data_IF_306665367387
#
_entry.id   IF_306665367387
#
_cell.length_a   1.000
_cell.length_b   1.000
_cell.length_c   1.000
_cell.angle_alpha   90.00
_cell.angle_beta   90.00
_cell.angle_gamma   90.00
#
_symmetry.space_group_name_H-M   'P 1'
#
loop_
_entity.id
_entity.type
_entity.pdbx_description
1 polymer ?
#
# COMPACT_ATOMS: atom_id res chain seq x y z
N UNK A 1 -18.53 3.97 -19.31
CA UNK A 1 -17.80 4.24 -18.46
C UNK A 1 -18.71 5.26 -17.71
N UNK A 2 -19.19 4.40 -16.73
CA UNK A 2 -20.56 5.18 -15.78
C UNK A 2 -19.59 6.55 -14.88
N UNK A 3 -20.77 7.16 -14.79
CA UNK A 3 -20.65 8.71 -14.41
C UNK A 3 -20.11 8.64 -13.07
N UNK A 4 -18.75 9.16 -12.59
CA UNK A 4 -17.94 9.11 -11.47
C UNK A 4 -18.24 10.86 -11.26
N UNK A 5 -19.12 10.43 -9.85
CA UNK A 5 -19.20 11.72 -9.19
C UNK A 5 -18.52 12.03 -8.10
N UNK A 6 -17.72 13.13 -8.13
CA UNK A 6 -16.67 13.43 -7.61
C UNK A 6 -17.20 13.83 -5.75
N UNK A 7 -18.59 14.46 -5.97
CA UNK A 7 -18.54 15.42 -4.35
C UNK A 7 -19.32 14.22 -3.20
N UNK A 8 -19.02 12.96 -3.04
CA UNK A 8 -19.21 12.05 -2.28
C UNK A 8 -18.85 12.27 -0.72
N UNK A 9 -18.97 13.46 0.31
CA UNK A 9 -18.54 13.08 1.36
C UNK A 9 -18.76 11.99 2.12
N UNK A 10 -17.36 11.77 3.18
CA UNK A 10 -18.21 10.72 4.00
C UNK A 10 -18.12 11.57 6.02
N UNK A 11 -19.13 10.61 6.40
CA UNK A 11 -19.51 11.35 8.07
C UNK A 11 -18.37 10.95 8.65
N UNK A 12 -18.18 11.67 9.92
CA UNK A 12 -17.06 11.02 10.61
C UNK A 12 -17.49 10.95 11.61
N UNK A 13 -17.48 10.06 12.73
CA UNK A 13 -18.03 9.35 14.33
C UNK A 13 -17.13 9.77 14.98
N UNK A 14 -16.21 10.90 15.10
CA UNK A 14 -15.39 11.34 16.26
C UNK A 14 -13.67 10.52 15.70
N UNK A 15 -13.43 9.37 14.99
CA UNK A 15 -12.27 8.91 15.02
C UNK A 15 -11.68 8.23 13.82
N UNK A 16 -12.76 8.34 12.65
CA UNK A 16 -12.58 7.73 11.55
C UNK A 16 -12.12 8.67 10.38
N UNK A 17 -11.32 9.84 10.48
CA UNK A 17 -11.01 10.29 9.39
C UNK A 17 -9.68 9.91 8.99
N UNK A 18 -8.60 9.15 9.24
CA UNK A 18 -7.76 8.58 8.94
C UNK A 18 -8.52 7.30 7.29
N UNK A 19 -9.31 6.31 8.10
CA UNK A 19 -10.12 5.64 7.47
C UNK A 19 -11.14 6.10 6.17
N UNK A 20 -11.41 7.42 6.10
CA UNK A 20 -12.36 8.22 5.22
C UNK A 20 -11.02 8.82 4.13
N UNK A 21 -9.87 8.88 4.93
CA UNK A 21 -9.10 9.64 3.89
C UNK A 21 -8.70 8.11 2.50
N UNK A 22 -8.70 7.07 3.31
CA UNK A 22 -8.15 5.88 2.60
C UNK A 22 -9.21 5.33 1.97
N UNK A 23 -10.65 5.48 2.13
CA UNK A 23 -11.37 5.36 1.13
C UNK A 23 -11.39 6.06 -0.16
N UNK A 24 -11.41 7.76 0.63
CA UNK A 24 -10.97 8.67 -0.78
C UNK A 24 -10.25 8.55 -1.82
N UNK A 25 -9.33 8.01 -1.30
CA UNK A 25 -7.38 7.64 -2.44
C UNK A 25 -8.22 6.57 -2.75
N UNK A 26 -8.59 5.13 -2.40
CA UNK A 26 -8.88 4.34 -2.90
C UNK A 26 -9.78 4.00 -4.11
N UNK A 27 -10.80 4.70 -3.63
CA UNK A 27 -11.93 5.02 -4.72
C UNK A 27 -11.56 5.84 -6.17
N UNK A 28 -10.09 6.26 -6.14
CA UNK A 28 -9.54 7.01 -6.95
C UNK A 28 -8.78 5.69 -8.15
N UNK A 29 -8.35 4.91 -7.36
CA UNK A 29 -7.68 3.83 -7.89
C UNK A 29 -8.45 3.01 -9.25
N UNK A 30 -7.75 3.02 -10.00
CA UNK A 30 -8.55 1.82 -11.47
C UNK A 30 -8.72 0.62 -10.93
N UNK A 31 -7.78 0.14 -9.92
CA UNK A 31 -7.65 -0.89 -10.09
C UNK A 31 -8.61 -1.35 -8.93
N UNK A 32 -9.08 -0.68 -7.58
CA UNK A 32 -9.80 -0.71 -7.20
C UNK A 32 -11.61 -0.23 -7.65
N UNK A 33 -11.29 -0.03 -8.64
CA UNK A 33 -12.81 0.42 -9.60
C UNK A 33 -13.05 -0.78 -10.67
N UNK A 34 -12.06 -1.67 -11.08
CA UNK A 34 -12.05 -2.99 -11.56
C UNK A 34 -12.62 -4.01 -10.56
N UNK A 35 -12.83 -3.66 -9.03
CA UNK A 35 -13.50 -4.84 -8.25
C UNK A 35 -14.33 -4.60 -8.32
N UNK A 36 -15.54 -3.55 -8.76
CA UNK A 36 -17.07 -3.26 -8.91
C UNK A 36 -17.41 -3.92 -9.94
N UNK A 37 -16.73 -3.91 -11.41
CA UNK A 37 -16.99 -4.70 -12.27
C UNK A 37 -17.16 -6.31 -12.02
N UNK A 38 -16.66 -6.97 -11.12
CA UNK A 38 -16.42 -8.82 -11.26
C UNK A 38 -17.93 -8.95 -10.27
N UNK A 39 -18.87 -8.65 -10.87
CA UNK A 39 -20.24 -9.34 -9.98
C UNK A 39 -20.63 -10.67 -10.16
N UNK A 40 -19.67 -11.62 -10.74
CA UNK A 40 -20.28 -13.25 -11.10
C UNK A 40 -19.48 -13.81 -9.85
N UNK A 41 -18.02 -13.65 -9.46
CA UNK A 41 -17.40 -13.91 -8.35
C UNK A 41 -17.89 -13.69 -7.13
N UNK A 42 -18.67 -12.53 -6.97
CA UNK A 42 -19.72 -11.90 -5.80
C UNK A 42 -20.61 -12.79 -5.15
N UNK A 43 -21.17 -13.17 -6.44
CA UNK A 43 -22.52 -14.17 -6.21
C UNK A 43 -22.32 -15.56 -5.69
N UNK A 44 -21.12 -15.89 -5.72
CA UNK A 44 -20.50 -17.42 -5.18
C UNK A 44 -19.87 -17.29 -4.01
N UNK A 45 -19.37 -15.96 -3.90
CA UNK A 45 -18.93 -15.20 -2.44
C UNK A 45 -20.35 -15.08 -1.27
N UNK A 46 -21.23 -14.87 -2.21
CA UNK A 46 -22.40 -14.97 -1.34
C UNK A 46 -23.32 -15.82 -0.88
N UNK A 47 -23.09 -16.36 -1.69
CA UNK A 47 -23.91 -17.76 -1.60
C UNK A 47 -23.13 -18.54 -0.73
N UNK A 48 -21.59 -18.65 -0.47
CA UNK A 48 -20.96 -19.96 0.51
C UNK A 48 -21.02 -19.15 1.50
N UNK A 49 -21.23 -17.43 1.72
CA UNK A 49 -21.33 -16.88 3.06
C UNK A 49 -22.56 -17.37 3.87
N UNK A 50 -23.62 -16.88 2.54
CA UNK A 50 -24.91 -17.54 3.66
C UNK A 50 -25.28 -18.80 3.75
N UNK A 51 -24.77 -19.93 3.14
CA UNK A 51 -24.52 -21.26 3.38
C UNK A 51 -23.73 -21.60 4.82
N UNK A 52 -22.78 -21.02 5.16
CA UNK A 52 -22.30 -20.60 5.97
C UNK A 52 -22.78 -20.27 7.21
N UNK A 53 -23.60 -19.25 7.38
CA UNK A 53 -24.43 -18.52 8.15
C UNK A 53 -25.33 -19.64 8.97
N UNK A 54 -25.96 -20.67 7.73
CA UNK A 54 -27.63 -21.00 8.27
C UNK A 54 -27.16 -22.42 8.51
N UNK A 55 -26.01 -22.78 7.92
CA UNK A 55 -25.80 -24.68 8.69
C UNK A 55 -25.16 -24.22 9.44
N UNK A 56 -24.63 -22.66 10.41
CA UNK A 56 -23.46 -23.13 11.24
C UNK A 56 -23.78 -22.00 12.33
N UNK A 57 -24.94 -21.24 12.02
CA UNK A 57 -25.28 -20.11 13.09
C UNK A 57 -25.71 -20.35 14.67
N UNK A 58 -25.23 -21.51 14.87
CA UNK A 58 -25.22 -21.90 16.78
C UNK A 58 -23.77 -22.20 16.89
N UNK A 59 -22.87 -22.97 15.83
CA UNK A 59 -21.51 -23.21 16.06
C UNK A 59 -20.54 -22.33 15.45
N UNK A 60 -20.33 -21.34 14.41
CA UNK A 60 -19.28 -20.54 14.41
C UNK A 60 -18.53 -19.77 14.98
N UNK A 61 -19.10 -19.62 16.68
CA UNK A 61 -18.34 -19.35 17.31
C UNK A 61 -16.96 -20.73 17.85
N UNK A 62 -17.38 -21.86 17.54
CA UNK A 62 -16.54 -22.74 17.77
C UNK A 62 -15.40 -23.03 16.49
N UNK A 63 -15.35 -22.38 15.36
CA UNK A 63 -14.63 -22.33 14.31
C UNK A 63 -14.07 -21.14 14.00
N UNK A 64 -12.66 -20.80 14.33
CA UNK A 64 -12.49 -18.95 14.73
C UNK A 64 -12.09 -18.93 13.27
N UNK A 65 -11.19 -20.14 12.46
CA UNK A 65 -10.96 -19.56 11.31
C UNK A 65 -12.01 -19.33 10.07
N UNK A 66 -13.44 -19.98 10.19
CA UNK A 66 -14.49 -19.93 9.69
C UNK A 66 -15.12 -17.94 10.04
N UNK A 67 -14.84 -17.77 11.39
CA UNK A 67 -15.22 -16.27 11.79
C UNK A 67 -14.60 -15.51 11.00
N UNK A 68 -13.21 -15.81 11.42
CA UNK A 68 -12.88 -14.66 10.71
C UNK A 68 -12.70 -14.51 8.86
N UNK A 69 -13.02 -15.78 8.11
CA UNK A 69 -12.97 -15.52 6.73
C UNK A 69 -14.19 -14.96 6.25
N UNK A 70 -15.39 -15.13 7.63
CA UNK A 70 -16.96 -14.53 7.00
C UNK A 70 -16.28 -12.99 7.40
N UNK A 71 -15.40 -12.53 8.81
CA UNK A 71 -15.78 -11.23 8.80
C UNK A 71 -14.22 -9.89 7.48
N UNK A 72 -13.60 -11.11 6.82
CA UNK A 72 -13.45 -10.43 5.75
C UNK A 72 -14.10 -10.37 4.46
N UNK A 73 -15.04 -10.80 3.94
CA UNK A 73 -15.77 -10.80 3.60
C UNK A 73 -16.71 -9.74 3.66
N UNK A 74 -17.60 -9.56 5.11
CA UNK A 74 -17.82 -8.53 5.66
C UNK A 74 -17.14 -6.94 5.04
N UNK A 75 -15.79 -6.90 5.74
CA UNK A 75 -15.11 -5.77 5.40
C UNK A 75 -15.18 -5.48 3.85
N UNK A 76 -15.05 -6.83 2.92
CA UNK A 76 -14.71 -6.39 1.17
C UNK A 76 -16.12 -5.95 0.62
N UNK A 77 -17.47 -6.46 0.83
CA UNK A 77 -18.56 -6.00 0.60
C UNK A 77 -19.55 -5.04 0.89
N UNK A 78 -19.17 -4.29 2.63
CA UNK A 78 -19.34 -3.22 2.89
C UNK A 78 -18.35 -2.12 2.01
N UNK A 79 -17.04 -2.31 1.89
CA UNK A 79 -16.23 -1.69 1.56
C UNK A 79 -16.79 -1.47 -0.27
N UNK A 80 -16.93 -2.43 -1.12
CA UNK A 80 -17.53 -2.61 -2.19
C UNK A 80 -18.89 -1.71 -2.38
N UNK A 81 -19.66 -1.79 -1.66
CA UNK A 81 -21.06 -0.99 -1.24
C UNK A 81 -20.98 0.30 -1.08
N UNK A 82 -20.00 0.90 -0.22
CA UNK A 82 -19.44 2.39 0.27
C UNK A 82 -18.73 3.00 -0.94
N UNK A 83 -17.90 2.54 -1.96
CA UNK A 83 -17.21 3.07 -2.98
C UNK A 83 -18.28 2.98 -4.35
N UNK A 84 -19.57 1.82 -4.43
CA UNK A 84 -20.56 2.10 -5.02
C UNK A 84 -21.71 2.98 -5.05
N UNK A 85 -22.02 3.68 -3.55
CA UNK A 85 -22.56 5.35 -3.28
C UNK A 85 -21.58 6.00 -3.23
N UNK A 86 -20.46 6.14 -3.34
CA UNK A 86 -19.57 7.22 -3.24
C UNK A 86 -19.83 7.57 -4.69
N UNK A 87 -19.59 6.69 -5.81
CA UNK A 87 -19.28 6.67 -6.85
C UNK A 87 -20.73 6.94 -8.25
N UNK A 88 -22.00 7.48 -7.16
CA UNK A 88 -23.50 7.28 -8.28
C UNK A 88 -24.11 8.08 -7.27
N UNK A 89 -23.73 8.55 -5.81
CA UNK A 89 -24.13 9.59 -5.10
C UNK A 89 -23.33 10.84 -5.02
N UNK A 90 -24.14 11.96 -5.22
CA UNK A 90 -23.54 13.11 -4.64
C UNK A 90 -23.56 13.71 -3.11
N UNK A 91 -24.23 12.90 -2.09
CA UNK A 91 -24.86 13.39 -0.77
C UNK A 91 -23.38 12.63 0.06
N UNK A 92 -23.35 12.77 1.06
CA UNK A 92 -22.70 12.85 1.95
C UNK A 92 -22.69 11.12 2.08
N UNK A 93 -21.73 9.97 2.33
CA UNK A 93 -22.16 8.87 2.55
C UNK A 93 -21.77 8.50 4.23
N UNK A 94 -22.59 7.70 4.73
CA UNK A 94 -22.23 7.32 6.48
C UNK A 94 -21.40 5.72 6.05
N UNK A 95 -20.21 5.91 6.45
CA UNK A 95 -19.15 4.78 6.78
C UNK A 95 -19.32 3.13 7.32
N UNK A 96 -20.40 4.24 8.52
CA UNK A 96 -20.64 3.42 9.68
C UNK A 96 -20.91 1.64 9.64
N UNK A 97 -21.67 1.03 8.52
CA UNK A 97 -21.16 -0.60 8.38
C UNK A 97 -20.19 -0.89 8.24
N UNK A 98 -19.36 -0.12 7.03
CA UNK A 98 -17.46 -0.25 6.69
C UNK A 98 -16.90 -0.30 8.07
N UNK A 99 -17.05 0.78 8.94
CA UNK A 99 -16.31 0.89 10.27
C UNK A 99 -16.65 0.09 11.29
N UNK A 100 -17.85 -0.43 11.31
CA UNK A 100 -17.72 -1.62 12.14
C UNK A 100 -17.53 -3.05 11.96
N UNK A 101 -17.39 -3.21 10.61
CA UNK A 101 -16.92 -4.21 9.79
C UNK A 101 -15.74 -4.60 9.99
N UNK A 102 -14.57 -3.10 9.93
CA UNK A 102 -12.95 -3.25 9.72
C UNK A 102 -12.72 -3.73 11.55
N UNK A 103 -13.94 -2.83 12.43
CA UNK A 103 -13.56 -3.01 13.83
C UNK A 103 -13.92 -4.91 14.23
N UNK A 104 -14.90 -4.91 13.91
CA UNK A 104 -14.74 -6.30 14.02
C UNK A 104 -13.76 -7.33 13.52
N UNK A 105 -13.25 -7.49 12.08
CA UNK A 105 -12.19 -8.47 11.83
C UNK A 105 -10.96 -8.02 12.57
N UNK A 106 -10.86 -6.63 12.86
CA UNK A 106 -9.39 -5.77 13.79
C UNK A 106 -9.11 -6.69 15.26
N UNK A 107 -10.36 -7.65 15.42
CA UNK A 107 -10.42 -8.13 16.78
C UNK A 107 -9.70 -9.72 16.41
N UNK A 108 -9.69 -9.76 14.84
CA UNK A 108 -9.45 -11.57 15.16
C UNK A 108 -7.98 -11.83 14.77
N UNK A 109 -7.85 -10.10 14.15
CA UNK A 109 -6.26 -10.47 13.66
C UNK A 109 -5.39 -9.51 14.39
N UNK A 110 -5.68 -9.44 16.19
CA UNK A 110 -4.97 -8.72 16.84
C UNK A 110 -4.32 -7.77 16.75
N UNK A 111 -5.51 -6.79 16.35
CA UNK A 111 -5.17 -5.04 15.74
C UNK A 111 -6.11 -4.26 15.63
N UNK A 112 -6.86 -4.58 16.88
CA UNK A 112 -8.26 -3.93 17.85
C UNK A 112 -7.74 -2.12 17.81
N UNK A 113 -6.33 -1.78 17.97
CA UNK A 113 -6.10 -0.43 18.09
C UNK A 113 -6.05 0.09 16.98
N UNK A 114 -6.14 -0.37 15.49
CA UNK A 114 -6.48 0.25 14.69
C UNK A 114 -7.89 1.03 14.19
N UNK A 115 -8.60 0.61 15.13
CA UNK A 115 -10.13 1.13 15.17
C UNK A 115 -10.65 1.51 16.79
N UNK A 116 -9.72 1.90 17.84
CA UNK A 116 -10.59 1.95 18.90
C UNK A 116 -10.27 3.88 18.98
N UNK A 117 -9.40 4.22 18.55
CA UNK A 117 -9.16 5.68 18.70
C UNK A 117 -8.51 6.36 16.71
N UNK A 118 -7.97 7.47 17.08
CA UNK A 118 -7.34 8.00 16.27
C UNK A 118 -5.81 6.88 15.49
N UNK A 119 -5.55 7.05 14.57
CA UNK A 119 -4.71 5.67 14.18
C UNK A 119 -3.95 6.18 13.13
N UNK A 120 -2.92 5.44 12.26
CA UNK A 120 -1.84 5.83 11.66
C UNK A 120 -2.06 5.24 10.24
N UNK A 121 -2.85 6.25 9.05
CA UNK A 121 -3.21 5.99 7.44
C UNK A 121 -2.71 4.89 7.04
N UNK A 122 -1.42 4.57 7.66
CA UNK A 122 -0.09 3.18 6.56
C UNK A 122 -0.62 2.35 7.31
N UNK A 123 -0.95 1.84 8.25
CA UNK A 123 -1.29 0.91 8.98
C UNK A 123 -3.17 0.38 8.95
N UNK A 124 -3.78 1.34 8.46
CA UNK A 124 -4.81 1.00 8.10
C UNK A 124 -5.25 0.59 6.40
N UNK A 125 -4.41 1.45 5.73
CA UNK A 125 -4.58 1.29 3.69
C UNK A 125 -3.90 -0.27 3.87
N UNK A 126 -2.48 -0.83 4.55
CA UNK A 126 -2.11 -1.82 4.49
C UNK A 126 -3.59 -2.98 5.28
N UNK A 127 -4.03 -3.00 6.72
CA UNK A 127 -5.21 -3.48 7.15
C UNK A 127 -5.89 -3.69 5.92
N UNK A 128 -6.47 -2.55 5.05
CA UNK A 128 -7.53 -2.75 4.04
C UNK A 128 -7.24 -3.62 3.05
N UNK A 129 -6.33 -3.84 2.34
CA UNK A 129 -6.03 -4.07 1.46
C UNK A 129 -5.61 -5.68 1.32
N UNK A 130 -5.03 -5.41 2.74
CA UNK A 130 -4.95 -7.52 3.60
C UNK A 130 -6.41 -7.80 3.43
N UNK A 131 -7.29 -6.97 3.96
CA UNK A 131 -8.74 -7.81 4.16
C UNK A 131 -9.54 -7.70 3.20
N UNK A 132 -8.94 -7.53 1.75
CA UNK A 132 -9.87 -7.41 0.51
C UNK A 132 -9.02 -9.02 0.03
N UNK A 133 -8.08 -8.59 0.19
CA UNK A 133 -7.65 -9.75 -0.60
C UNK A 133 -7.50 -11.02 0.20
N UNK A 134 -7.21 -11.48 1.30
CA UNK A 134 -7.97 -12.86 2.08
C UNK A 134 -9.89 -12.67 1.65
N UNK A 135 -10.13 -12.02 0.93
CA UNK A 135 -11.60 -11.91 0.90
C UNK A 135 -11.73 -12.81 -0.57
N UNK A 136 -10.71 -12.44 -1.12
CA UNK A 136 -10.70 -12.84 -2.66
C UNK A 136 -9.70 -13.78 -2.93
N UNK A 137 -8.94 -14.44 -2.11
CA UNK A 137 -7.37 -15.11 -2.03
C UNK A 137 -7.64 -16.65 -2.20
N UNK A 138 -7.81 -17.28 -3.35
CA UNK A 138 -7.94 -18.78 -3.93
C UNK A 138 -6.83 -18.85 -4.49
N UNK A 139 -6.57 -20.60 -4.43
CA UNK A 139 -5.36 -20.91 -4.69
C UNK A 139 -5.38 -21.25 -6.42
N UNK A 140 -3.80 -20.84 -7.04
CA UNK A 140 -4.10 -21.25 -8.79
C UNK A 140 -2.97 -21.70 -8.58
N UNK A 141 -2.74 -22.33 -10.25
CA UNK A 141 -1.43 -22.98 -10.35
C UNK A 141 -0.62 -21.36 -11.13
N UNK A 142 0.97 -21.58 -10.82
CA UNK A 142 1.42 -20.45 -11.31
C UNK A 142 3.16 -20.79 -12.43
N UNK A 143 2.49 -20.52 -13.75
CA UNK A 143 3.55 -21.17 -14.19
C UNK A 143 4.71 -20.30 -14.59
N UNK A 144 5.84 -20.52 -14.51
CA UNK A 144 7.14 -19.57 -15.07
C UNK A 144 7.19 -20.05 -16.43
N UNK A 145 7.41 -18.79 -17.54
CA UNK A 145 7.80 -18.86 -18.68
C UNK A 145 9.47 -18.72 -19.08
N UNK A 146 10.50 -18.83 -17.74
CA UNK A 146 11.77 -19.24 -17.60
C UNK A 146 11.78 -20.38 -16.97
N UNK A 147 12.70 -21.29 -17.57
CA UNK A 147 13.29 -22.33 -17.36
C UNK A 147 14.37 -22.30 -16.35
N UNK A 148 15.08 -23.05 -15.26
CA UNK A 148 16.22 -22.63 -14.28
C UNK A 148 17.38 -23.10 -15.59
N UNK A 149 16.87 -23.98 -16.78
CA UNK A 149 18.41 -24.97 -17.09
C UNK A 149 18.76 -23.79 -18.40
N UNK A 150 18.02 -22.71 -18.69
CA UNK A 150 18.45 -21.40 -19.62
C UNK A 150 18.80 -20.44 -18.97
N UNK A 151 19.37 -19.90 -17.67
CA UNK A 151 19.37 -19.15 -17.19
C UNK A 151 21.35 -18.89 -17.56
N UNK A 152 21.66 -18.04 -18.10
CA UNK A 152 22.97 -17.33 -18.25
C UNK A 152 23.57 -16.67 -18.11
N UNK A 153 22.39 -15.25 -17.01
CA UNK A 153 23.01 -14.24 -16.50
C UNK A 153 22.84 -14.00 -15.44
N UNK A 154 23.63 -13.27 -14.48
CA UNK A 154 22.98 -12.82 -13.08
C UNK A 154 21.48 -11.87 -13.11
N UNK A 155 21.11 -11.32 -13.93
CA UNK A 155 20.15 -10.72 -13.90
C UNK A 155 19.27 -11.39 -14.25
N UNK A 156 19.09 -12.40 -15.34
CA UNK A 156 18.14 -13.44 -15.04
C UNK A 156 17.93 -14.19 -13.77
N UNK A 157 19.43 -14.60 -13.49
CA UNK A 157 18.92 -15.47 -12.41
C UNK A 157 18.30 -14.56 -11.04
N UNK A 158 18.43 -13.12 -10.83
CA UNK A 158 17.48 -12.54 -9.88
C UNK A 158 16.14 -12.32 -10.18
N UNK A 159 15.79 -12.06 -11.71
CA UNK A 159 14.84 -12.08 -11.95
C UNK A 159 13.39 -14.16 -11.94
N UNK A 160 14.38 -14.66 -12.06
CA UNK A 160 13.96 -16.37 -11.77
C UNK A 160 13.68 -16.08 -10.48
N UNK A 161 14.44 -15.98 -9.52
CA UNK A 161 14.65 -16.22 -7.64
C UNK A 161 13.29 -15.34 -7.32
N UNK A 162 13.11 -14.37 -7.56
CA UNK A 162 12.38 -12.80 -7.38
C UNK A 162 10.90 -13.95 -7.66
N UNK A 163 10.74 -14.12 -9.22
CA UNK A 163 9.39 -14.73 -9.53
C UNK A 163 9.27 -15.71 -8.28
N UNK A 164 10.57 -16.82 -8.34
CA UNK A 164 10.17 -18.27 -7.15
C UNK A 164 9.63 -17.73 -6.12
N UNK A 165 9.93 -16.76 -5.44
CA UNK A 165 9.36 -16.22 -4.36
C UNK A 165 8.44 -15.45 -4.19
N UNK A 166 7.57 -14.86 -5.29
CA UNK A 166 6.39 -14.23 -5.52
C UNK A 166 5.81 -15.72 -5.41
N UNK A 167 6.03 -16.88 -6.40
CA UNK A 167 5.38 -17.94 -6.78
C UNK A 167 4.58 -18.48 -5.32
N UNK A 168 5.85 -19.22 -4.63
CA UNK A 168 6.20 -19.49 -3.10
C UNK A 168 4.80 -18.61 -1.96
N UNK A 169 5.16 -17.54 -2.11
CA UNK A 169 4.61 -16.54 -1.35
C UNK A 169 2.57 -16.56 -1.63
N UNK A 170 2.32 -16.74 -2.95
CA UNK A 170 0.98 -16.38 -3.23
C UNK A 170 0.26 -17.36 -3.90
N UNK A 171 1.07 -18.31 -4.77
CA UNK A 171 0.14 -19.51 -5.38
C UNK A 171 -0.88 -20.38 -4.47
N UNK A 172 -0.40 -20.44 -3.33
CA UNK A 172 -1.64 -21.07 -2.32
C UNK A 172 -2.69 -20.21 -1.55
N UNK A 173 -2.69 -18.69 -2.10
CA UNK A 173 -3.72 -17.58 -1.68
C UNK A 173 -3.43 -16.54 -2.62
N UNK A 174 -4.02 -16.42 -4.11
CA UNK A 174 -3.75 -15.75 -5.02
C UNK A 174 -4.89 -14.93 -5.09
N UNK A 175 -4.95 -13.36 -5.11
CA UNK A 175 -6.21 -12.58 -5.70
C UNK A 175 -5.29 -11.91 -6.80
N UNK A 176 -6.42 -10.90 -7.40
CA UNK A 176 -5.55 -9.84 -8.65
C UNK A 176 -5.08 -8.50 -7.77
N UNK A 177 -5.50 -8.31 -6.39
CA UNK A 177 -4.52 -7.60 -6.15
C UNK A 177 -3.17 -7.70 -5.41
N UNK A 178 -3.09 -8.49 -5.69
CA UNK A 178 -0.93 -8.67 -5.61
C UNK A 178 -0.55 -8.30 -6.62
N UNK A 179 -1.09 -8.59 -8.02
CA UNK A 179 -0.63 -8.24 -9.29
C UNK A 179 -0.56 -6.34 -8.82
N UNK A 180 -1.67 -5.68 -8.34
CA UNK A 180 -2.06 -4.53 -8.97
C UNK A 180 -1.31 -3.50 -7.56
N UNK A 181 -1.30 -4.21 -6.75
CA UNK A 181 -0.35 -3.48 -5.68
C UNK A 181 0.76 -3.70 -5.06
N UNK A 182 1.13 -5.19 -5.33
CA UNK A 182 2.64 -5.58 -4.52
C UNK A 182 3.23 -5.48 -5.29
N UNK A 183 4.66 -5.16 -5.13
CA UNK A 183 6.03 -5.00 -5.38
C UNK A 183 7.29 -5.78 -5.15
N UNK A 184 8.42 -6.62 -5.83
CA UNK A 184 8.99 -6.74 -5.31
C UNK A 184 10.13 -6.38 -5.06
N UNK A 185 10.76 -6.64 -4.14
CA UNK A 185 12.21 -5.81 -3.42
C UNK A 185 13.35 -6.90 -3.53
N UNK A 186 14.68 -6.77 -3.63
CA UNK A 186 15.24 -7.31 -3.84
C UNK A 186 16.50 -6.78 -2.73
N UNK A 187 16.74 -7.37 -1.36
CA UNK A 187 17.82 -6.90 -0.36
C UNK A 187 19.18 -7.55 -1.41
N UNK A 188 20.29 -6.85 -2.17
CA UNK A 188 21.35 -7.24 -1.79
C UNK A 188 22.49 -6.83 -0.48
N UNK A 189 23.12 -7.93 -0.09
CA UNK A 189 24.05 -7.69 1.12
C UNK A 189 25.58 -8.23 0.12
N UNK A 190 26.32 -7.15 0.83
CA UNK A 190 27.94 -7.58 -0.05
C UNK A 190 28.24 -7.58 0.96
N UNK A 191 29.77 -8.28 0.60
CA UNK A 191 30.84 -8.54 1.67
C UNK A 191 32.09 -7.76 1.24
N UNK A 192 32.53 -6.51 1.80
CA UNK A 192 33.32 -5.81 1.23
C UNK A 192 34.33 -6.38 0.82
N UNK A 193 35.15 -7.22 1.66
CA UNK A 193 36.32 -8.19 1.71
C UNK A 193 36.58 -9.26 0.39
N UNK A 194 35.90 -10.05 0.54
CA UNK A 194 35.57 -11.49 -0.39
C UNK A 194 34.64 -10.99 -1.66
N UNK A 195 34.15 -9.79 -1.43
CA UNK A 195 32.96 -9.69 -2.70
C UNK A 195 31.55 -10.47 -3.20
N UNK A 196 31.61 -11.49 -1.90
CA UNK A 196 30.33 -12.53 -2.03
C UNK A 196 29.11 -11.56 -1.74
N UNK A 197 28.23 -11.84 -2.15
CA UNK A 197 27.26 -11.16 -2.21
C UNK A 197 25.53 -12.13 -2.03
N UNK A 198 24.67 -11.38 -1.40
CA UNK A 198 23.52 -12.81 -1.04
C UNK A 198 21.98 -11.81 -0.95
N UNK A 199 21.69 -12.50 -2.09
CA UNK A 199 20.46 -12.12 -2.30
C UNK A 199 19.04 -12.16 -1.72
N UNK A 200 17.99 -11.42 -1.54
CA UNK A 200 17.02 -12.00 -0.41
C UNK A 200 16.31 -11.52 -1.03
N UNK A 201 14.26 -11.44 -1.17
CA UNK A 201 13.52 -11.35 -2.06
C UNK A 201 12.41 -11.30 -1.16
N UNK A 202 11.72 -9.62 -0.97
CA UNK A 202 10.31 -9.77 -0.26
C UNK A 202 9.26 -9.00 -1.21
N UNK A 203 7.31 -9.86 -1.00
CA UNK A 203 6.58 -8.35 -1.52
C UNK A 203 6.52 -7.37 -0.55
N UNK A 204 6.33 -5.94 -1.62
CA UNK A 204 5.75 -5.37 -0.28
C UNK A 204 4.60 -4.76 -1.07
N UNK A 205 3.54 -4.24 -0.50
CA UNK A 205 2.65 -3.46 -0.94
C UNK A 205 2.65 -1.89 -0.58
N UNK A 206 3.42 -1.64 0.40
CA UNK A 206 3.80 0.10 0.69
C UNK A 206 4.97 0.13 0.77
N UNK A 207 5.76 1.49 0.02
CA UNK A 207 6.88 1.71 0.11
C UNK A 207 7.27 2.81 1.25
N UNK A 208 7.69 2.55 2.02
CA UNK A 208 8.15 3.52 3.41
C UNK A 208 9.25 4.16 3.03
N UNK A 209 9.35 5.47 2.84
CA UNK A 209 10.75 6.34 2.38
C UNK A 209 10.70 7.25 3.94
N UNK A 210 12.06 6.79 4.04
CA UNK A 210 12.81 7.56 5.31
C UNK A 210 12.84 8.89 4.88
N UNK A 211 12.65 10.04 5.62
CA UNK A 211 12.99 11.53 5.40
C UNK A 211 14.05 12.25 5.23
N UNK A 212 15.59 12.12 4.58
CA UNK A 212 16.72 12.50 5.13
C UNK A 212 16.88 14.00 5.74
N UNK A 213 18.02 13.89 6.32
CA UNK A 213 18.28 15.18 6.62
C UNK A 213 18.20 16.76 5.16
N UNK A 214 18.34 18.00 5.85
CA UNK A 214 18.07 18.92 4.88
C UNK A 214 19.54 18.83 4.28
N UNK A 215 20.04 18.86 2.71
CA UNK A 215 20.94 19.06 1.88
C UNK A 215 21.69 20.46 1.88
N UNK A 216 22.56 20.69 1.37
CA UNK A 216 22.49 22.50 0.97
C UNK A 216 21.75 23.43 0.30
N UNK A 217 21.04 23.00 -0.08
CA UNK A 217 19.56 23.20 -1.17
C UNK A 217 18.39 23.79 -0.13
N UNK A 218 18.59 23.78 1.20
CA UNK A 218 17.29 23.40 2.11
C UNK A 218 16.24 22.64 1.54
N UNK A 219 16.05 21.77 0.68
CA UNK A 219 15.01 21.39 0.10
C UNK A 219 15.10 19.99 0.07
N UNK A 220 13.79 19.20 0.12
CA UNK A 220 14.08 17.98 0.05
C UNK A 220 12.88 17.49 -0.75
N UNK A 221 13.07 16.37 -1.74
CA UNK A 221 12.49 15.86 -2.78
C UNK A 221 11.91 14.52 -2.33
N UNK A 222 10.62 14.14 -2.73
CA UNK A 222 10.84 12.49 -3.07
C UNK A 222 12.29 11.96 -3.86
N UNK A 223 12.57 12.46 -4.69
CA UNK A 223 13.66 11.70 -5.18
C UNK A 223 15.01 11.59 -4.12
N UNK A 224 15.39 12.41 -3.21
CA UNK A 224 16.10 12.35 -2.25
C UNK A 224 15.53 11.26 -1.18
N UNK A 225 14.52 11.02 -0.61
CA UNK A 225 13.78 9.85 -0.46
C UNK A 225 14.62 8.92 -0.75
N UNK A 226 14.22 8.35 -2.05
CA UNK A 226 14.40 7.07 -3.07
C UNK A 226 15.21 7.33 -2.99
N UNK A 227 16.34 8.00 -3.32
CA UNK A 227 18.06 7.91 -2.96
C UNK A 227 18.56 7.26 -1.91
N UNK A 228 18.02 8.11 -0.78
CA UNK A 228 18.22 7.35 0.11
C UNK A 228 17.87 6.06 0.68
N UNK A 229 16.94 5.72 0.08
CA UNK A 229 16.13 4.28 0.82
C UNK A 229 17.10 3.20 -0.29
N UNK A 230 17.26 3.55 -1.84
CA UNK A 230 17.92 2.54 -2.25
C UNK A 230 19.79 2.66 -2.56
N UNK A 231 19.62 3.49 -1.38
CA UNK A 231 21.24 4.25 -1.35
C UNK A 231 21.94 2.79 -0.90
N UNK A 232 23.50 2.83 -0.56
CA UNK A 232 24.53 1.90 0.02
C UNK A 232 23.68 2.14 1.72
N UNK A 233 23.26 1.45 2.34
CA UNK A 233 23.83 1.53 3.84
C UNK A 233 24.34 0.22 4.39
N UNK A 234 25.67 0.91 5.16
CA UNK A 234 26.87 0.42 5.96
C UNK A 234 26.40 0.05 6.99
N UNK A 235 26.43 -1.58 7.01
CA UNK A 235 26.16 -2.29 8.70
C UNK A 235 27.47 -1.29 9.51
N UNK A 236 26.73 -1.00 10.75
CA UNK A 236 27.10 -0.33 11.71
C UNK A 236 27.94 -1.14 12.65
N UNK A 237 28.41 -0.39 13.80
CA UNK A 237 29.06 -1.54 14.97
C UNK A 237 27.77 -2.53 15.93
N UNK A 238 26.42 -1.51 15.47
CA UNK A 238 25.24 -2.16 16.80
C UNK A 238 25.20 -3.57 15.56
N UNK A 239 24.84 -3.41 14.83
CA UNK A 239 24.41 -4.35 12.96
C UNK A 239 24.79 -5.18 12.36
N UNK A 240 26.25 -5.63 12.64
CA UNK A 240 27.10 -5.98 12.03
C UNK A 240 26.65 -7.21 11.18
N UNK A 241 26.79 -7.30 9.77
CA UNK A 241 26.06 -8.71 9.32
C UNK A 241 27.83 -9.06 8.87
N UNK A 242 28.00 -10.46 9.39
CA UNK A 242 29.24 -11.81 9.37
C UNK A 242 28.94 -11.93 7.92
N UNK A 243 29.82 -12.02 7.23
CA UNK A 243 30.34 -12.73 5.48
C UNK A 243 30.11 -14.30 6.43
N UNK A 244 29.67 -15.38 5.72
CA UNK A 244 29.56 -16.56 5.58
C UNK A 244 30.84 -17.48 5.12
N UNK A 245 31.33 -16.54 4.39
CA UNK A 245 32.52 -17.25 3.00
C UNK A 245 33.65 -16.46 4.10
N UNK A 246 33.85 -15.85 4.53
CA UNK A 246 35.27 -14.71 5.07
C UNK A 246 35.24 -14.61 6.24
N UNK A 247 34.40 -14.45 7.00
CA UNK A 247 33.79 -14.30 8.24
C UNK A 247 33.69 -12.61 8.68
N UNK A 248 34.54 -11.97 7.62
CA UNK A 248 34.31 -10.34 8.12
C UNK A 248 33.28 -9.90 8.15
N UNK A 249 33.27 -8.81 8.75
CA UNK A 249 32.07 -7.91 9.57
C UNK A 249 32.86 -6.47 9.05
N UNK A 250 33.06 -6.16 8.75
CA UNK A 250 33.52 -4.42 8.58
C UNK A 250 33.49 -4.43 7.21
N UNK A 251 32.57 -3.25 7.11
CA UNK A 251 32.34 -2.16 6.14
C UNK A 251 31.42 -3.01 4.79
N UNK A 252 30.63 -4.06 5.48
CA UNK A 252 29.78 -4.84 4.67
C UNK A 252 28.44 -3.84 4.72
N UNK A 253 27.77 -3.91 3.27
CA UNK A 253 26.54 -3.02 3.03
C UNK A 253 25.54 -3.50 2.41
N UNK A 254 24.08 -3.35 2.53
CA UNK A 254 23.41 -3.77 1.87
C UNK A 254 22.42 -2.44 0.83
N UNK A 255 22.11 -2.88 0.38
CA UNK A 255 21.41 -2.24 -0.87
C UNK A 255 19.95 -3.00 -1.44
N UNK A 256 18.77 -2.20 -1.49
CA UNK A 256 17.78 -2.75 -2.22
C UNK A 256 17.92 -2.12 -3.50
N UNK A 257 16.64 -2.98 -4.55
CA UNK A 257 16.31 -2.88 -6.03
C UNK A 257 15.03 -3.12 -6.07
N UNK A 258 14.37 -2.84 -6.88
CA UNK A 258 13.18 -3.02 -7.34
C UNK A 258 13.08 -4.15 -8.21
N UNK A 259 12.65 -5.24 -8.48
CA UNK A 259 12.79 -6.45 -9.33
C UNK A 259 11.64 -6.62 -10.11
N UNK A 260 10.08 -6.27 -9.75
CA UNK A 260 8.72 -6.36 -10.50
C UNK A 260 8.21 -4.85 -9.60
N UNK A 261 7.35 -4.27 -10.46
CA UNK A 261 7.11 -3.18 -10.25
C UNK A 261 5.25 -3.22 -10.36
N UNK A 262 4.28 -2.34 -9.55
CA UNK A 262 2.74 -2.79 -9.20
C UNK A 262 2.16 -1.88 -10.39
N UNK A 263 1.31 -2.04 -10.81
CA UNK A 263 0.22 -0.95 -11.50
C UNK A 263 -0.13 0.61 -10.51
N UNK A 264 -0.29 -0.13 -9.15
CA UNK A 264 -0.47 1.23 -8.47
C UNK A 264 0.76 1.07 -7.07
N UNK A 265 1.46 2.07 -7.25
CA UNK A 265 2.00 2.11 -6.06
C UNK A 265 2.19 2.89 -5.35
N UNK A 266 1.52 2.84 -4.13
CA UNK A 266 1.45 3.19 -2.60
C UNK A 266 3.21 3.68 -1.93
N UNK A 267 3.61 4.93 -1.62
CA UNK A 267 4.54 5.42 -0.60
C UNK A 267 3.97 6.02 -0.02
N UNK A 268 4.58 5.93 1.08
CA UNK A 268 4.65 6.85 2.29
C UNK A 268 5.64 7.58 2.70
N UNK A 269 5.55 8.84 3.50
CA UNK A 269 6.80 9.32 4.10
C UNK A 269 6.72 8.98 5.42
N UNK A 270 7.90 8.78 6.01
CA UNK A 270 8.26 8.38 7.62
C UNK A 270 8.79 9.33 8.00
N UNK A 271 7.10 10.51 8.68
CA UNK A 271 7.19 11.32 9.43
C UNK A 271 7.21 11.08 11.13
N UNK A 272 7.38 9.86 11.33
CA UNK A 272 7.43 9.68 12.66
C UNK A 272 8.65 9.57 13.62
N UNK A 273 9.46 9.61 13.97
CA UNK A 273 10.65 9.34 15.28
C UNK A 273 10.24 9.01 15.96
N UNK A 274 10.41 7.68 16.72
CA UNK A 274 10.54 7.46 18.68
C UNK A 274 12.03 7.98 18.89
N UNK A 275 11.55 8.89 20.06
CA UNK A 275 12.66 9.09 20.52
C UNK A 275 12.80 8.87 21.94
N UNK A 276 12.13 7.41 22.29
CA UNK A 276 12.23 7.04 23.42
C UNK A 276 11.40 6.85 24.00
N UNK A 277 11.12 8.54 24.69
CA UNK A 277 10.02 9.24 25.21
C UNK A 277 8.69 9.48 24.76
N UNK A 278 8.81 10.04 23.53
CA UNK A 278 7.89 10.82 23.06
C UNK A 278 8.21 10.48 21.38
N UNK A 279 6.75 10.78 20.65
CA UNK A 279 7.16 10.32 18.81
C UNK A 279 7.70 12.25 18.61
N UNK A 280 8.39 12.19 17.72
CA UNK A 280 8.28 13.54 16.79
C UNK A 280 7.96 13.49 15.66
N UNK A 281 6.83 14.35 15.12
CA UNK A 281 6.46 14.80 13.60
C UNK A 281 7.40 15.52 13.00
N UNK A 282 7.86 14.94 11.80
CA UNK A 282 9.20 15.56 10.95
C UNK A 282 7.65 16.53 9.99
N UNK A 283 7.83 17.82 10.37
CA UNK A 283 6.99 18.77 9.42
C UNK A 283 7.89 19.32 8.37
N UNK A 284 8.48 18.65 7.92
CA UNK A 284 9.63 19.15 6.73
C UNK A 284 8.62 18.75 5.47
N UNK A 285 8.80 19.78 4.35
CA UNK A 285 7.97 19.54 2.87
C UNK A 285 8.86 19.07 2.49
N UNK A 286 8.12 18.16 1.61
CA UNK A 286 8.60 17.21 0.42
C UNK A 286 8.27 17.59 -0.86
N UNK A 287 9.09 18.07 -1.48
CA UNK A 287 8.20 18.07 -2.74
C UNK A 287 8.58 16.80 -3.84
N UNK A 288 7.21 16.59 -4.24
CA UNK A 288 7.05 15.62 -4.93
C UNK A 288 6.50 15.68 -6.16
N UNK A 289 6.95 15.04 -7.41
CA UNK A 289 6.23 14.65 -8.65
C UNK A 289 5.17 14.79 -8.79
N UNK A 290 3.81 15.11 -9.87
CA UNK A 290 2.80 14.49 -10.57
C UNK A 290 3.18 13.29 -11.07
N UNK A 291 4.37 13.45 -12.37
CA UNK A 291 5.10 12.40 -12.87
C UNK A 291 6.22 11.66 -12.22
N UNK A 292 6.15 10.52 -12.09
CA UNK A 292 7.15 9.88 -11.14
C UNK A 292 7.69 9.09 -12.38
N UNK A 293 8.91 8.88 -12.39
CA UNK A 293 10.28 7.80 -12.98
C UNK A 293 10.66 7.32 -11.70
N UNK A 294 10.48 5.61 -11.41
CA UNK A 294 11.35 5.31 -10.80
C UNK A 294 11.91 4.02 -11.54
N UNK A 295 12.45 4.26 -12.75
CA UNK A 295 13.47 3.59 -13.61
C UNK A 295 15.15 3.06 -13.01
N UNK A 296 15.27 4.70 -12.19
CA UNK A 296 16.84 3.95 -11.60
C UNK A 296 16.75 3.16 -10.57
N UNK A 297 15.61 3.25 -9.61
CA UNK A 297 15.30 1.93 -8.82
C UNK A 297 15.09 0.81 -8.98
N UNK A 298 14.90 0.11 -9.94
CA UNK A 298 14.13 -1.12 -10.67
C UNK A 298 15.80 -1.75 -11.54
N UNK A 299 15.76 -2.90 -11.24
CA UNK A 299 17.01 -3.61 -11.86
C UNK A 299 16.24 -4.01 -13.16
N UNK A 300 17.02 -4.11 -13.82
CA UNK A 300 16.94 -4.24 -15.44
C UNK A 300 16.95 -3.79 -16.39
N UNK A 301 17.10 -3.68 -17.90
CA UNK A 301 16.78 -3.03 -18.79
C UNK A 301 15.78 -2.48 -19.20
N UNK A 302 14.68 -3.48 -19.18
CA UNK A 302 13.22 -3.01 -19.42
C UNK A 302 12.60 -1.94 -18.33
N UNK A 303 12.85 -0.70 -18.43
CA UNK A 303 11.73 0.70 -17.91
C UNK A 303 10.49 0.66 -17.87
N UNK A 304 9.65 0.20 -19.00
CA UNK A 304 8.69 1.18 -19.84
C UNK A 304 7.63 1.44 -18.61
N UNK A 305 7.68 0.20 -17.14
CA UNK A 305 6.75 -0.16 -16.16
C UNK A 305 7.15 0.64 -14.89
N UNK A 306 7.75 1.59 -15.31
CA UNK A 306 8.00 2.40 -14.32
C UNK A 306 7.92 4.37 -14.50
N UNK A 307 6.95 4.35 -15.24
CA UNK A 307 6.24 5.48 -15.00
C UNK A 307 5.48 5.83 -14.31
N UNK A 308 4.59 6.68 -13.91
CA UNK A 308 4.06 6.59 -12.87
C UNK A 308 3.10 8.06 -12.47
N UNK A 309 1.52 8.00 -12.53
CA UNK A 309 1.27 9.48 -12.47
C UNK A 309 0.59 9.25 -11.25
N UNK A 310 0.90 10.21 -10.68
CA UNK A 310 -0.17 10.90 -9.30
C UNK A 310 -1.62 11.30 -9.00
N UNK A 311 -2.49 10.60 -8.13
CA UNK A 311 -3.61 10.48 -8.43
C UNK A 311 -4.67 10.61 -6.87
N UNK A 312 -3.81 10.47 -6.02
CA UNK A 312 -4.24 10.67 -4.87
C UNK A 312 -2.92 11.17 -3.34
N UNK A 313 -3.58 12.10 -2.62
CA UNK A 313 -2.39 12.25 -1.54
C UNK A 313 -3.48 12.25 -0.40
N UNK A 314 -2.97 11.47 0.75
CA UNK A 314 -3.16 11.38 2.09
C UNK A 314 -2.21 12.29 2.78
N UNK A 315 -3.13 13.30 3.78
CA UNK A 315 -2.55 14.06 4.02
C UNK A 315 -2.80 14.34 6.00
N UNK A 316 -2.11 14.61 6.64
CA UNK A 316 -2.27 14.59 8.24
C UNK A 316 -1.54 15.92 8.80
N UNK A 317 -2.54 16.31 9.27
CA UNK A 317 -2.18 17.44 10.16
C UNK A 317 -2.49 17.36 11.49
N UNK A 318 -1.23 18.03 12.32
CA UNK A 318 -0.94 17.74 14.15
C UNK A 318 -0.22 16.89 14.58
N UNK A 319 -0.52 16.04 15.59
CA UNK A 319 0.67 15.28 16.65
C UNK A 319 0.41 13.86 15.93
N UNK A 320 1.14 13.26 16.51
CA UNK A 320 0.57 11.24 16.23
C UNK A 320 -0.43 11.18 16.82
N UNK A 321 -0.94 11.13 17.85
CA UNK A 321 -2.31 10.90 18.72
C UNK A 321 -3.12 11.75 18.68
N UNK A 322 -3.17 12.99 18.09
CA UNK A 322 -4.03 14.10 17.92
C UNK A 322 -3.60 14.76 16.98
N UNK A 323 -4.72 14.36 15.50
CA UNK A 323 -4.36 14.60 14.47
C UNK A 323 -5.61 14.81 13.41
N UNK A 324 -5.70 14.67 12.12
CA UNK A 324 -6.53 14.62 11.49
C UNK A 324 -6.17 14.78 9.90
N UNK A 325 -7.03 13.70 9.42
CA UNK A 325 -6.62 13.19 7.86
C UNK A 325 -7.31 13.62 7.20
N UNK A 326 -7.45 14.02 5.79
CA UNK A 326 -7.82 14.66 4.29
C UNK A 326 -7.15 13.73 3.21
N UNK A 327 -7.97 13.51 2.30
CA UNK A 327 -7.47 13.40 0.93
C UNK A 327 -7.20 14.57 0.09
N UNK A 328 -6.52 14.35 -0.34
CA UNK A 328 -6.45 15.12 -2.13
C UNK A 328 -6.37 13.81 -3.35
N UNK A 329 -7.67 14.06 -4.09
CA UNK A 329 -7.81 13.26 -5.08
C UNK A 329 -8.59 13.71 -6.76
N UNK A 330 -7.77 12.73 -7.96
CA UNK A 330 -8.48 13.02 -9.14
C UNK A 330 -8.53 12.30 -9.81
N UNK A 331 -9.62 12.14 -10.89
CA UNK A 331 -9.45 11.21 -11.69
C UNK A 331 -8.42 11.60 -13.17
N UNK A 332 -7.37 10.77 -12.87
CA UNK A 332 -6.41 10.96 -14.23
C UNK A 332 -6.95 10.40 -15.85
N UNK A 333 -7.75 9.43 -15.21
CA UNK A 333 -8.70 9.22 -16.95
C UNK A 333 -9.49 10.24 -17.53
N UNK A 334 -10.18 10.91 -16.76
CA UNK A 334 -11.34 12.09 -17.32
C UNK A 334 -10.58 13.74 -17.87
N UNK A 335 -10.78 14.48 -18.72
CA UNK A 335 -10.38 15.73 -19.05
C UNK A 335 -11.89 16.28 -18.09
N UNK A 336 -11.82 17.46 -18.16
CA UNK A 336 -10.34 18.07 -17.14
C UNK A 336 -10.11 17.41 -15.98
N UNK A 337 -8.69 17.01 -16.16
CA UNK A 337 -8.05 16.46 -14.84
C UNK A 337 -8.22 17.90 -13.57
N UNK A 338 -8.96 17.06 -12.92
CA UNK A 338 -9.44 18.12 -11.64
C UNK A 338 -9.07 17.35 -10.17
N UNK A 339 -8.39 18.24 -9.69
CA UNK A 339 -8.54 17.76 -8.04
C UNK A 339 -9.37 18.24 -7.03
N UNK A 340 -9.92 17.61 -5.99
CA UNK A 340 -10.62 17.31 -4.93
C UNK A 340 -9.83 17.34 -3.55
N UNK A 341 -10.03 18.32 -2.89
CA UNK A 341 -10.62 18.36 -1.27
C UNK A 341 -11.64 17.18 -1.20
N UNK A 342 -11.06 16.21 0.10
CA UNK A 342 -11.52 15.67 0.39
C UNK A 342 -11.43 15.72 2.36
N UNK A 343 -12.72 16.46 2.76
CA UNK A 343 -12.20 16.77 4.39
C UNK A 343 -13.59 15.95 4.91
N UNK A 344 -13.63 14.72 5.13
CA UNK A 344 -14.68 14.35 6.04
C UNK A 344 -16.36 14.37 4.78
N UNK A 345 -17.23 15.29 5.60
CA UNK A 345 -18.29 15.51 4.87
C UNK A 345 -17.91 17.00 3.97
N UNK A 346 -17.53 17.56 3.88
CA UNK A 346 -16.67 18.27 3.52
C UNK A 346 -16.15 18.09 1.79
N UNK A 347 -16.62 18.50 0.49
CA UNK A 347 -15.65 18.21 -0.55
C UNK A 347 -15.60 19.67 -1.37
N UNK A 348 -14.91 20.08 -1.60
CA UNK A 348 -14.24 20.93 -2.34
C UNK A 348 -13.27 20.81 -3.61
N UNK A 349 -13.38 21.52 -4.92
CA UNK A 349 -12.48 21.84 -6.05
C UNK A 349 -11.01 22.41 -5.06
N UNK A 350 -10.53 22.41 -5.82
CA UNK A 350 -8.87 23.01 -5.56
C UNK A 350 -8.44 22.27 -6.76
N UNK A 351 -7.15 23.93 -6.49
CA UNK A 351 -6.28 24.31 -7.53
C UNK A 351 -4.95 23.50 -6.97
N UNK A 352 -4.34 22.98 -8.19
CA UNK A 352 -2.63 22.37 -8.46
C UNK A 352 -1.55 22.89 -7.29
N UNK A 353 -1.83 24.50 -7.58
CA UNK A 353 -1.12 25.06 -6.47
C UNK A 353 -0.85 24.48 -5.18
N UNK A 354 -2.23 24.20 -4.65
CA UNK A 354 -2.36 23.85 -3.06
C UNK A 354 -2.46 22.54 -2.96
N UNK A 355 -1.16 21.42 -3.59
CA UNK A 355 -0.94 19.88 -3.37
C UNK A 355 -0.25 20.02 -2.57
N UNK A 356 0.91 20.97 -2.86
CA UNK A 356 2.52 20.59 -1.89
C UNK A 356 1.97 20.77 -0.23
N UNK A 357 2.24 20.50 0.79
CA UNK A 357 2.28 20.66 2.14
C UNK A 357 2.96 19.71 3.05
N UNK A 358 3.50 20.40 3.66
CA UNK A 358 3.98 20.02 4.93
C UNK A 358 2.99 18.28 5.34
N UNK A 359 1.90 18.69 5.23
CA UNK A 359 1.11 17.44 5.92
C UNK A 359 0.93 16.36 4.79
N UNK A 360 1.22 15.96 3.72
CA UNK A 360 1.35 15.04 2.58
C UNK A 360 2.41 14.06 3.02
N UNK A 361 1.07 12.92 3.63
CA UNK A 361 1.73 11.52 4.20
C UNK A 361 2.22 10.33 3.58
N UNK A 362 0.83 10.47 2.96
CA UNK A 362 0.56 9.05 1.85
C UNK A 362 0.32 9.42 0.46
N UNK A 363 1.46 9.27 -0.61
CA UNK A 363 1.02 9.34 -1.88
C UNK A 363 0.80 7.79 -3.12
N UNK A 364 -0.38 8.27 -3.97
CA UNK A 364 -0.70 7.30 -4.46
C UNK A 364 -0.75 7.47 -6.04
N UNK A 365 0.15 6.52 -6.78
CA UNK A 365 0.77 6.41 -8.07
C UNK A 365 -0.04 5.17 -8.79
N UNK A 366 -0.65 5.92 -10.13
CA UNK A 366 -1.09 5.10 -10.98
C UNK A 366 0.19 4.88 -12.02
N UNK A 367 0.31 3.84 -12.87
CA UNK A 367 1.00 3.59 -13.80
C UNK A 367 0.38 3.95 -15.21
N UNK A 368 1.36 4.78 -15.97
CA UNK A 368 0.87 5.12 -17.33
C UNK A 368 0.69 4.44 -18.36
#
# INVERSE_FOLDING_TARGET
MEDFNPLGGLKNFGSNCYLNTIVQCLRYSNSMRKLFSDNENDSIVLNKVRELQENNMNEIEKYPKLKKKIDYYCVYFTFKKLIHDLLHNSETQTPETFVRACYKLSKHTNQEYLFQDQNDINECIIFLIDAIHEAKASKISMVSSMDDKNITTMEQKIKFDSYQTYKNTYESQYSWLVEEYYFMIMTNINCNQCKNKLFNYSPHNLLTLPIPDEDERGKTTLYDCLDHYFGKEVFDNKNQWKCEKCENKEDNYKQYRITATPPTLIITLKRYEDLGNRWKKINKMIDFPIELDISNYKLGRNKTDCQYKLFAIGNHVGEMNFGHCYAYCRNIQKQPDTWYEYNDVRVSKMDDKNLFTSNAYLLLYERC
#
